data_IF_799262293990
#
_entry.id   IF_799262293990
#
_cell.length_a   1.000
_cell.length_b   1.000
_cell.length_c   1.000
_cell.angle_alpha   90.00
_cell.angle_beta   90.00
_cell.angle_gamma   90.00
#
_symmetry.space_group_name_H-M   'P 1'
#
loop_
_entity.id
_entity.type
_entity.pdbx_description
1 polymer ?
#
# COMPACT_ATOMS: atom_id res chain seq x y z
N UNK A 1 15.90 -24.32 -35.14
CA UNK A 1 15.25 -24.46 -34.10
C UNK A 1 15.96 -23.69 -32.58
N UNK A 2 16.73 -24.04 -32.45
CA UNK A 2 17.21 -23.52 -30.84
C UNK A 2 17.66 -22.15 -30.59
N UNK A 3 17.77 -21.39 -31.46
CA UNK A 3 17.50 -19.65 -31.09
C UNK A 3 16.32 -18.72 -31.16
N UNK A 4 15.10 -19.98 -31.61
CA UNK A 4 13.64 -19.45 -31.91
C UNK A 4 13.08 -19.91 -30.23
N UNK A 5 13.55 -20.85 -29.75
CA UNK A 5 13.34 -20.97 -28.25
C UNK A 5 14.28 -19.71 -27.24
N UNK A 6 15.22 -19.45 -27.92
CA UNK A 6 16.17 -18.67 -26.97
C UNK A 6 15.13 -16.80 -26.96
N UNK A 7 14.74 -16.48 -28.06
CA UNK A 7 13.83 -15.43 -27.95
C UNK A 7 12.77 -15.64 -27.47
N UNK A 8 11.90 -16.45 -27.52
CA UNK A 8 10.71 -16.75 -26.60
C UNK A 8 10.99 -16.56 -25.26
N UNK A 9 12.27 -17.47 -24.61
CA UNK A 9 12.65 -17.51 -23.50
C UNK A 9 12.79 -16.06 -23.14
N UNK A 10 13.52 -15.15 -23.65
CA UNK A 10 14.02 -13.80 -23.37
C UNK A 10 12.71 -12.75 -23.30
N UNK A 11 11.67 -12.78 -23.99
CA UNK A 11 10.55 -12.32 -23.85
C UNK A 11 9.37 -12.72 -22.49
N UNK A 12 9.74 -14.00 -22.32
CA UNK A 12 9.11 -14.87 -21.31
C UNK A 12 9.53 -14.12 -19.62
N UNK A 13 11.12 -13.43 -19.87
CA UNK A 13 11.80 -13.25 -18.64
C UNK A 13 11.35 -11.58 -18.60
N UNK A 14 11.17 -10.65 -19.90
CA UNK A 14 10.88 -9.55 -19.97
C UNK A 14 9.80 -9.28 -19.44
N UNK A 15 9.07 -10.16 -19.79
CA UNK A 15 7.24 -10.07 -19.51
C UNK A 15 6.68 -10.61 -18.02
N UNK A 16 7.70 -11.18 -17.18
CA UNK A 16 7.51 -11.46 -15.68
C UNK A 16 7.21 -10.21 -14.95
N UNK A 17 5.77 -9.65 -14.53
CA UNK A 17 5.92 -8.52 -13.72
C UNK A 17 6.80 -8.51 -12.50
N UNK A 18 7.68 -7.70 -12.77
CA UNK A 18 8.39 -7.77 -11.69
C UNK A 18 7.35 -7.29 -10.67
N UNK A 19 6.50 -8.45 -9.43
CA UNK A 19 5.72 -7.82 -8.28
C UNK A 19 6.81 -6.88 -7.55
N UNK A 20 6.79 -5.84 -8.03
CA UNK A 20 6.78 -4.46 -7.23
C UNK A 20 5.77 -4.81 -6.57
N UNK A 21 6.33 -5.72 -5.22
CA UNK A 21 5.87 -5.35 -4.04
C UNK A 21 5.42 -3.88 -3.62
N UNK A 22 4.73 -3.51 -4.02
CA UNK A 22 4.32 -1.76 -3.30
C UNK A 22 4.76 -1.98 -2.20
N UNK A 23 6.04 -2.20 -1.12
CA UNK A 23 6.62 -1.86 0.05
C UNK A 23 5.31 -0.90 0.73
N UNK A 24 4.50 -1.49 1.49
CA UNK A 24 3.29 -0.70 1.51
C UNK A 24 3.58 1.09 2.03
N UNK A 25 3.17 1.44 1.12
CA UNK A 25 3.41 3.16 0.53
C UNK A 25 3.00 4.02 2.07
N UNK A 26 3.75 4.37 3.00
CA UNK A 26 3.80 5.13 4.07
C UNK A 26 3.22 5.84 3.39
N UNK A 27 1.71 7.22 3.71
CA UNK A 27 0.95 8.07 3.63
C UNK A 27 1.23 8.72 4.83
N UNK A 28 1.65 9.77 4.36
CA UNK A 28 1.40 10.98 5.36
C UNK A 28 0.21 11.77 5.88
N UNK A 29 -0.85 11.03 6.90
CA UNK A 29 -2.05 11.74 6.83
C UNK A 29 -2.26 12.77 7.63
N UNK A 30 -1.07 13.09 8.56
CA UNK A 30 -0.93 14.48 9.53
C UNK A 30 -0.25 14.83 10.63
N UNK A 31 0.16 15.10 10.99
CA UNK A 31 0.84 15.50 12.35
C UNK A 31 -0.34 16.57 13.29
N UNK A 32 0.34 16.00 14.63
CA UNK A 32 -0.31 16.54 15.78
C UNK A 32 0.88 16.65 16.73
N UNK A 33 0.98 18.44 17.38
CA UNK A 33 1.54 19.23 18.10
C UNK A 33 1.12 19.25 19.42
N UNK A 34 1.34 18.89 20.45
CA UNK A 34 0.83 19.48 21.64
C UNK A 34 2.23 19.78 22.38
N UNK A 35 2.18 21.43 22.40
CA UNK A 35 3.10 22.45 23.23
C UNK A 35 2.65 22.83 24.77
N UNK A 36 3.92 22.66 25.22
CA UNK A 36 4.64 22.43 26.91
C UNK A 36 3.31 23.49 27.46
N UNK A 37 2.21 22.91 28.50
CA UNK A 37 1.53 23.96 28.71
C UNK A 37 0.33 23.32 28.36
N UNK A 38 -0.40 23.21 27.40
CA UNK A 38 -1.19 22.81 26.43
C UNK A 38 -2.28 21.92 27.19
N UNK A 39 -2.97 22.32 27.77
CA UNK A 39 -4.21 20.88 28.13
C UNK A 39 -4.26 20.06 27.00
N UNK A 40 -4.71 20.57 25.86
CA UNK A 40 -5.12 19.72 24.36
C UNK A 40 -4.91 19.71 23.10
N UNK A 41 -4.71 19.02 22.59
CA UNK A 41 -4.13 19.27 20.73
C UNK A 41 -5.52 18.54 20.23
N UNK A 42 -5.68 18.88 19.05
CA UNK A 42 -6.16 17.81 17.92
C UNK A 42 -6.01 18.30 16.60
N UNK A 43 -6.28 17.19 15.72
CA UNK A 43 -5.94 17.48 14.57
C UNK A 43 -6.83 16.17 13.39
N UNK A 44 -7.60 16.84 12.34
CA UNK A 44 -8.21 16.03 11.76
C UNK A 44 -7.63 15.38 10.56
N UNK A 45 -7.46 14.21 10.57
CA UNK A 45 -6.71 13.34 9.26
C UNK A 45 -8.29 12.63 8.38
N UNK A 46 -7.39 12.58 7.12
CA UNK A 46 -8.32 11.98 6.01
C UNK A 46 -7.53 10.71 5.58
N UNK A 47 -8.10 9.79 4.96
CA UNK A 47 -7.81 8.69 4.28
C UNK A 47 -8.00 9.25 2.56
N UNK A 48 -7.40 9.96 1.71
CA UNK A 48 -7.61 10.36 0.40
C UNK A 48 -7.33 8.93 -0.65
N UNK A 49 -6.64 8.08 0.11
CA UNK A 49 -6.73 6.67 -0.89
C UNK A 49 -7.73 5.95 -1.20
N UNK A 50 -7.69 5.00 -2.18
CA UNK A 50 -8.61 3.98 -3.09
C UNK A 50 -9.31 2.84 -1.61
N UNK A 51 -7.70 2.72 -0.86
CA UNK A 51 -8.00 1.65 0.75
C UNK A 51 -7.90 2.32 1.76
N UNK A 52 -8.58 1.10 2.44
CA UNK A 52 -8.44 1.17 3.96
C UNK A 52 -7.51 1.43 4.39
N UNK A 53 -6.84 1.91 5.34
CA UNK A 53 -5.04 2.15 5.89
C UNK A 53 -5.00 2.21 7.47
N UNK A 54 -4.30 1.84 7.88
CA UNK A 54 -3.88 1.71 9.39
C UNK A 54 -3.52 2.73 9.36
N UNK A 55 -3.98 3.90 10.48
CA UNK A 55 -3.40 4.77 11.01
C UNK A 55 -2.47 4.97 11.97
N UNK A 56 -1.34 4.77 11.42
CA UNK A 56 -0.17 4.48 13.00
C UNK A 56 0.21 6.13 13.37
N UNK A 57 0.46 5.65 14.67
CA UNK A 57 1.43 7.11 15.63
C UNK A 57 2.99 7.19 15.78
N UNK A 58 3.54 7.72 16.09
CA UNK A 58 5.10 7.67 16.05
C UNK A 58 5.32 9.45 16.85
N UNK A 59 5.50 9.27 18.20
CA UNK A 59 6.40 10.43 18.64
C UNK A 59 7.32 11.01 18.10
N UNK A 60 7.97 12.20 18.50
CA UNK A 60 9.44 12.80 18.12
C UNK A 60 10.09 11.93 19.39
N UNK A 61 11.42 12.23 19.27
CA UNK A 61 12.37 12.07 20.50
C UNK A 61 12.40 12.44 21.65
N UNK A 62 11.96 13.72 21.82
CA UNK A 62 11.53 14.96 22.17
C UNK A 62 10.19 14.67 23.07
N UNK A 63 9.70 13.94 22.88
CA UNK A 63 8.52 13.82 23.50
C UNK A 63 8.11 13.53 25.20
N UNK A 64 7.77 14.29 26.31
CA UNK A 64 8.20 14.03 27.47
C UNK A 64 6.34 13.97 28.09
N UNK A 65 6.40 13.55 29.28
CA UNK A 65 5.00 13.42 30.10
C UNK A 65 4.29 12.67 29.53
N UNK A 66 2.85 12.64 30.68
CA UNK A 66 1.85 11.65 30.76
C UNK A 66 1.08 12.25 29.32
N UNK A 67 0.51 11.43 28.83
CA UNK A 67 -0.46 11.86 27.51
C UNK A 67 -1.72 11.09 27.61
N UNK A 68 -2.98 11.09 27.04
CA UNK A 68 -4.14 10.21 26.40
C UNK A 68 -4.24 10.92 25.20
N UNK A 69 -4.05 10.03 23.87
CA UNK A 69 -4.31 9.57 22.96
C UNK A 69 -6.05 9.29 22.84
N UNK A 70 -7.36 10.00 21.96
CA UNK A 70 -8.00 10.04 21.55
C UNK A 70 -8.51 9.92 20.32
N UNK A 71 -9.01 8.75 19.71
CA UNK A 71 -9.46 8.86 18.21
C UNK A 71 -11.20 8.87 18.26
N UNK A 72 -11.85 10.43 17.48
CA UNK A 72 -13.16 10.05 17.19
C UNK A 72 -13.59 9.58 16.22
N UNK A 73 -14.24 8.73 15.53
CA UNK A 73 -14.45 8.63 14.40
C UNK A 73 -15.74 8.02 14.21
N UNK A 74 -16.59 8.42 13.02
CA UNK A 74 -18.16 8.66 12.51
C UNK A 74 -18.82 8.31 13.90
N UNK A 75 -18.80 9.61 14.47
CA UNK A 75 -19.62 10.25 15.99
C UNK A 75 -18.99 8.84 17.32
N UNK A 76 -18.13 8.11 17.30
CA UNK A 76 -17.48 7.47 18.32
C UNK A 76 -16.10 7.84 18.59
N UNK A 77 -16.19 7.47 19.96
CA UNK A 77 -14.74 8.68 20.23
C UNK A 77 -14.20 7.04 21.24
N UNK A 78 -12.82 6.69 20.97
CA UNK A 78 -12.31 5.29 21.71
C UNK A 78 -10.54 5.78 21.91
N UNK A 79 -10.22 5.70 23.43
CA UNK A 79 -9.23 5.73 24.02
C UNK A 79 -8.53 4.59 22.83
N UNK A 80 -7.07 5.71 22.44
CA UNK A 80 -6.13 5.13 21.57
C UNK A 80 -4.79 4.64 22.57
N UNK A 81 -4.40 5.43 23.07
CA UNK A 81 -3.13 5.11 24.41
C UNK A 81 -3.15 5.92 25.58
N UNK A 82 -3.03 5.78 26.37
CA UNK A 82 -2.58 6.52 27.43
C UNK A 82 -1.62 5.63 28.49
N UNK A 83 -0.42 6.65 28.84
CA UNK A 83 0.80 6.73 29.41
C UNK A 83 1.93 7.78 29.55
N UNK A 84 2.88 7.57 29.18
CA UNK A 84 4.35 8.03 29.03
C UNK A 84 4.55 8.60 27.73
N UNK A 85 4.65 9.71 26.85
CA UNK A 85 4.67 10.10 25.85
C UNK A 85 6.02 9.51 24.94
N UNK A 86 6.74 9.60 25.82
CA UNK A 86 8.22 9.00 24.99
C UNK A 86 7.89 7.43 24.89
N UNK A 87 6.88 6.76 25.33
CA UNK A 87 6.85 5.48 24.68
C UNK A 87 6.10 5.09 23.04
N UNK A 88 6.03 6.47 23.19
CA UNK A 88 5.19 6.37 21.32
C UNK A 88 6.49 7.07 21.09
N UNK A 89 7.64 7.15 21.11
CA UNK A 89 8.92 7.38 20.42
C UNK A 89 9.40 6.14 20.59
N UNK A 90 9.47 5.00 21.20
CA UNK A 90 10.34 4.06 20.81
C UNK A 90 9.46 2.90 19.88
N UNK A 91 8.16 3.40 19.66
CA UNK A 91 7.34 2.59 19.19
C UNK A 91 6.33 3.05 18.46
N UNK A 92 5.69 2.32 16.86
CA UNK A 92 4.78 2.88 16.51
C UNK A 92 3.40 2.01 16.72
N UNK A 93 2.28 2.69 17.12
CA UNK A 93 1.14 3.04 17.64
C UNK A 93 -0.02 2.59 17.02
N UNK A 94 -0.82 1.58 16.61
CA UNK A 94 -2.01 1.74 15.53
C UNK A 94 -3.16 2.67 16.48
N UNK A 95 -3.47 3.75 15.95
CA UNK A 95 -4.61 4.60 16.54
C UNK A 95 -5.88 3.58 16.01
N UNK A 96 -6.41 3.80 14.16
CA UNK A 96 -7.48 3.44 14.14
C UNK A 96 -7.46 2.69 12.63
N UNK A 97 -8.50 2.24 11.90
CA UNK A 97 -8.37 1.94 10.42
C UNK A 97 -8.97 2.53 10.00
N UNK A 98 -9.03 3.91 9.21
CA UNK A 98 -9.80 4.65 8.17
C UNK A 98 -10.18 3.95 6.77
N UNK A 99 -11.11 3.82 6.42
CA UNK A 99 -11.54 3.45 5.07
C UNK A 99 -11.63 4.59 4.53
N UNK A 100 -11.80 4.26 2.76
CA UNK A 100 -11.58 4.67 1.60
C UNK A 100 -12.43 5.93 1.87
N UNK A 101 -11.89 7.60 1.76
CA UNK A 101 -12.75 8.92 2.12
C UNK A 101 -12.98 8.80 3.63
N UNK A 102 -12.58 8.18 4.20
CA UNK A 102 -13.13 8.29 5.89
C UNK A 102 -12.24 9.31 6.55
N UNK A 103 -12.64 10.27 6.97
CA UNK A 103 -11.80 11.22 8.34
C UNK A 103 -11.93 10.61 9.45
N UNK A 104 -11.57 11.15 10.86
CA UNK A 104 -10.90 10.61 12.22
C UNK A 104 -10.45 12.14 12.97
N UNK A 105 -10.59 12.28 13.94
CA UNK A 105 -9.90 13.41 14.69
C UNK A 105 -9.31 12.60 15.82
N UNK A 106 -8.00 12.67 16.23
CA UNK A 106 -6.95 12.85 16.51
C UNK A 106 -7.07 13.74 17.58
N UNK A 107 -7.29 13.41 18.92
CA UNK A 107 -7.00 14.33 20.42
C UNK A 107 -5.76 13.79 21.37
N UNK A 108 -5.07 14.34 21.33
CA UNK A 108 -4.20 14.76 22.71
C UNK A 108 -4.76 15.34 23.43
N UNK A 109 -4.48 15.22 24.84
CA UNK A 109 -4.69 15.15 25.83
C UNK A 109 -3.39 15.12 27.03
N UNK A 110 -3.54 16.29 28.00
CA UNK A 110 -2.41 16.06 28.71
C UNK A 110 -2.85 16.92 29.85
N UNK A 111 -2.05 16.24 31.48
CA UNK A 111 -2.88 16.74 32.89
C UNK A 111 -1.66 17.91 32.77
N UNK A 112 -1.02 18.58 31.98
CA UNK A 112 -0.01 19.76 32.25
C UNK A 112 0.91 19.65 31.78
N UNK A 113 1.96 19.91 31.73
CA UNK A 113 3.39 19.89 31.00
C UNK A 113 3.83 18.44 30.25
N UNK A 114 3.55 18.42 29.34
CA UNK A 114 3.94 17.27 28.41
C UNK A 114 3.70 18.11 27.12
N UNK A 115 5.00 17.77 26.84
CA UNK A 115 4.75 17.99 24.86
C UNK A 115 5.61 16.79 24.04
N UNK A 116 4.43 17.05 23.15
CA UNK A 116 4.15 15.70 21.93
C UNK A 116 4.00 16.55 20.59
N UNK A 117 5.11 15.77 19.79
CA UNK A 117 4.85 15.89 18.16
C UNK A 117 4.89 14.68 17.55
N UNK A 118 3.65 14.49 17.03
CA UNK A 118 3.28 13.28 16.30
C UNK A 118 3.28 12.97 14.96
N UNK A 119 3.98 12.08 14.53
CA UNK A 119 3.78 12.15 12.94
C UNK A 119 2.79 10.88 13.02
N UNK A 120 1.41 10.85 11.82
CA UNK A 120 0.58 10.16 11.75
C UNK A 120 0.66 9.59 10.41
N UNK A 121 0.93 8.57 10.00
CA UNK A 121 1.27 8.14 8.80
C UNK A 121 0.07 6.52 8.35
N UNK A 122 0.03 6.55 7.25
CA UNK A 122 -1.55 5.56 7.10
C UNK A 122 -0.74 4.12 6.50
N UNK A 123 -0.90 3.29 6.87
CA UNK A 123 -0.43 1.78 5.50
C UNK A 123 -1.19 1.16 5.33
N UNK A 124 -1.26 0.80 4.37
CA UNK A 124 -2.20 0.14 3.38
C UNK A 124 -2.60 -1.28 4.12
N UNK A 125 -3.90 -1.29 4.44
CA UNK A 125 -4.41 -2.98 4.56
C UNK A 125 -4.08 -3.92 3.90
N UNK A 126 -2.69 -5.01 3.86
CA UNK A 126 -2.85 -5.81 2.92
C UNK A 126 -4.09 -6.69 2.15
N UNK A 127 -4.88 -6.78 3.32
CA UNK A 127 -6.12 -8.11 2.90
C UNK A 127 -6.54 -7.16 2.05
N UNK A 128 -6.72 -6.41 2.09
CA UNK A 128 -8.10 -5.12 1.63
C UNK A 128 -7.47 -4.64 0.15
N UNK A 129 -6.57 -4.84 -0.62
CA UNK A 129 -6.25 -4.69 -2.03
C UNK A 129 -7.51 -5.53 -2.70
N UNK A 130 -8.18 -4.77 -3.31
CA UNK A 130 -8.64 -6.25 -4.41
C UNK A 130 -7.32 -6.25 -5.58
N UNK A 131 -7.77 -7.57 -6.05
CA UNK A 131 -6.72 -8.60 -7.11
C UNK A 131 -6.82 -7.69 -8.54
N UNK A 132 -6.00 -6.81 -8.93
CA UNK A 132 -6.02 -5.77 -9.80
C UNK A 132 -6.88 -6.82 -11.04
N UNK A 133 -7.83 -6.98 -10.92
CA UNK A 133 -8.63 -8.14 -11.98
C UNK A 133 -8.36 -7.09 -13.71
N UNK A 134 -8.29 -5.96 -14.04
CA UNK A 134 -7.53 -5.66 -15.26
C UNK A 134 -6.45 -6.09 -15.91
N UNK A 135 -5.24 -5.84 -14.52
CA UNK A 135 -3.96 -6.24 -15.07
C UNK A 135 -4.03 -7.73 -15.27
N UNK A 136 -4.98 -8.54 -14.37
CA UNK A 136 -5.28 -10.11 -14.56
C UNK A 136 -5.51 -10.67 -15.74
N UNK A 137 -6.77 -9.72 -16.18
CA UNK A 137 -7.46 -10.13 -17.53
C UNK A 137 -6.25 -9.45 -18.99
N UNK A 138 -5.72 -8.36 -19.01
CA UNK A 138 -4.49 -8.03 -19.75
C UNK A 138 -3.32 -9.37 -19.60
N UNK A 139 -2.84 -10.04 -18.87
CA UNK A 139 -1.90 -11.01 -18.60
C UNK A 139 -2.78 -12.15 -19.31
N UNK A 140 -3.82 -12.62 -18.71
CA UNK A 140 -4.78 -13.89 -19.47
C UNK A 140 -4.56 -13.62 -20.66
N UNK A 141 -5.09 -12.48 -21.21
CA UNK A 141 -4.95 -11.73 -22.80
C UNK A 141 -3.67 -12.17 -23.62
N UNK A 142 -2.87 -11.90 -23.01
CA UNK A 142 -1.47 -11.67 -23.48
C UNK A 142 -1.11 -13.31 -23.86
N UNK A 143 -1.34 -13.78 -22.37
CA UNK A 143 -0.90 -15.46 -22.87
C UNK A 143 -2.02 -15.83 -23.91
N UNK A 144 -3.25 -16.16 -23.73
CA UNK A 144 -3.74 -16.94 -24.89
C UNK A 144 -3.45 -16.09 -26.14
N UNK A 145 -3.06 -14.67 -26.81
CA UNK A 145 -2.66 -14.24 -27.81
C UNK A 145 -0.82 -15.42 -28.22
N UNK A 146 -0.65 -15.73 -27.27
CA UNK A 146 1.18 -16.47 -27.61
C UNK A 146 0.46 -17.38 -27.78
N UNK A 147 -0.27 -18.20 -27.07
CA UNK A 147 -0.58 -19.66 -27.25
C UNK A 147 -1.63 -19.62 -28.75
N UNK A 148 -2.23 -18.94 -29.53
CA UNK A 148 -2.89 -18.84 -30.41
C UNK A 148 -1.88 -18.58 -31.86
N UNK A 149 -0.92 -17.69 -31.09
CA UNK A 149 0.46 -17.37 -32.30
C UNK A 149 1.61 -18.71 -32.34
N UNK A 150 1.65 -19.59 -31.24
CA UNK A 150 2.91 -20.43 -31.83
C UNK A 150 2.46 -21.52 -32.05
N UNK A 151 0.93 -21.32 -31.77
CA UNK A 151 0.31 -22.66 -32.22
C UNK A 151 -0.29 -22.32 -33.95
N UNK A 152 -0.47 -21.68 -34.31
CA UNK A 152 -0.58 -21.30 -35.61
C UNK A 152 0.85 -21.06 -36.47
N UNK A 153 1.96 -20.42 -35.93
CA UNK A 153 3.44 -20.98 -36.70
C UNK A 153 3.56 -22.00 -36.59
N UNK A 154 3.36 -22.82 -35.65
CA UNK A 154 3.89 -24.49 -35.91
C UNK A 154 2.79 -25.70 -36.94
N UNK A 155 1.86 -24.92 -36.85
CA UNK A 155 1.10 -25.77 -37.96
C UNK A 155 1.51 -25.24 -39.95
N UNK A 156 1.30 -23.71 -39.76
CA UNK A 156 1.61 -22.86 -40.94
C UNK A 156 3.03 -22.87 -41.59
N UNK A 157 3.62 -22.73 -40.42
CA UNK A 157 4.96 -23.01 -40.94
C UNK A 157 5.34 -23.86 -41.98
N UNK A 158 5.25 -24.93 -41.20
CA UNK A 158 5.99 -26.26 -42.13
C UNK A 158 5.55 -26.75 -43.34
N UNK A 159 4.00 -26.71 -43.22
CA UNK A 159 3.07 -26.70 -44.32
C UNK A 159 3.59 -25.71 -45.65
N UNK A 160 3.80 -24.05 -45.13
CA UNK A 160 4.11 -23.80 -46.56
C UNK A 160 5.74 -23.94 -46.95
N UNK A 161 6.51 -24.45 -45.92
CA UNK A 161 7.81 -24.54 -46.33
C UNK A 161 7.68 -26.16 -46.86
N UNK A 162 7.39 -26.85 -46.37
CA UNK A 162 6.97 -28.29 -47.15
C UNK A 162 6.21 -28.20 -48.86
N UNK A 163 5.41 -27.01 -49.10
CA UNK A 163 5.22 -27.06 -50.68
C UNK A 163 6.58 -26.35 -51.50
N UNK A 164 7.29 -25.10 -50.74
CA UNK A 164 8.07 -25.03 -51.76
C UNK A 164 9.14 -26.17 -52.19
N UNK A 165 9.61 -27.01 -51.53
CA UNK A 165 10.78 -28.16 -51.77
C UNK A 165 9.51 -29.05 -52.45
N UNK A 166 8.34 -29.33 -53.07
CA UNK A 166 7.94 -30.53 -53.85
C UNK A 166 7.67 -29.67 -55.40
N UNK A 167 8.07 -28.45 -55.79
CA UNK A 167 7.73 -27.62 -57.31
C UNK A 167 9.64 -27.48 -57.34
N UNK A 168 11.02 -27.22 -57.24
CA UNK A 168 11.93 -28.22 -57.45
C UNK A 168 11.88 -29.52 -58.20
#
# INVERSE_FOLDING_TARGET
MRRAWLIVLAVFFLILPVSAQADGAETQLGALVLEEGAESARTTIRNDTAYPVYVLARAKPDAAGSVRLTVRQSGHSAPAFAGDAAALAMAEIRLCTLDSRQSAVVEAASDGGASLSLRLTGRQVEDAVPPDYGRLLLWLGAWLLLVILCSYLAVVLPNKLGRKHRRE
#
